data_IF_411770026690
#
_entry.id   IF_411770026690
#
_cell.length_a   1.000
_cell.length_b   1.000
_cell.length_c   1.000
_cell.angle_alpha   90.00
_cell.angle_beta   90.00
_cell.angle_gamma   90.00
#
_symmetry.space_group_name_H-M   'P 1'
#
loop_
_entity.id
_entity.type
_entity.pdbx_description
1 polymer ?
#
# COMPACT_ATOMS: atom_id res chain seq x y z
N UNK A 1 -8.35 13.34 -1.37
CA UNK A 1 -7.20 12.01 -1.66
C UNK A 1 -7.11 11.82 -0.30
N UNK A 2 -6.55 10.93 0.09
CA UNK A 2 -6.01 10.72 1.23
C UNK A 2 -5.15 10.66 1.56
N UNK A 3 -4.44 11.49 2.98
CA UNK A 3 -3.28 11.66 3.30
C UNK A 3 -2.46 10.51 3.61
N UNK A 4 -0.73 10.79 2.95
CA UNK A 4 -0.10 10.02 3.20
C UNK A 4 0.57 9.70 4.52
N UNK A 5 -0.06 8.26 5.09
CA UNK A 5 0.40 7.73 6.29
C UNK A 5 1.91 7.47 6.86
N UNK A 6 2.38 8.87 6.79
CA UNK A 6 3.89 8.51 7.37
C UNK A 6 4.32 7.67 8.63
N UNK A 7 3.34 7.29 9.53
CA UNK A 7 3.22 6.88 10.64
C UNK A 7 3.24 5.24 10.41
N UNK A 8 2.75 4.75 9.36
CA UNK A 8 2.76 3.08 8.64
C UNK A 8 3.94 3.32 8.11
N UNK A 9 4.12 4.27 7.45
CA UNK A 9 5.11 4.16 6.39
C UNK A 9 7.01 4.22 7.23
N UNK A 10 6.57 4.48 8.34
CA UNK A 10 8.25 4.89 9.23
C UNK A 10 7.98 3.42 10.27
N UNK A 11 6.68 2.55 10.55
CA UNK A 11 7.00 1.50 10.75
C UNK A 11 7.04 0.63 9.88
N UNK A 12 7.34 0.31 8.56
CA UNK A 12 7.45 -0.65 7.50
C UNK A 12 8.78 -0.25 7.36
N UNK A 13 9.40 1.02 7.70
CA UNK A 13 10.89 1.29 7.31
C UNK A 13 12.01 0.15 8.80
N UNK A 14 10.76 0.40 9.79
CA UNK A 14 12.07 -0.03 10.89
C UNK A 14 11.78 -2.03 10.86
N UNK A 15 10.11 -2.31 10.47
CA UNK A 15 10.45 -3.85 10.25
C UNK A 15 11.31 -4.40 8.96
N UNK A 16 11.37 -3.21 7.63
CA UNK A 16 12.44 -3.25 6.77
C UNK A 16 14.45 -4.40 7.43
N UNK A 17 14.50 -3.31 8.41
CA UNK A 17 15.28 -3.06 8.68
C UNK A 17 15.63 -4.84 9.57
N UNK A 18 14.68 -5.37 10.18
CA UNK A 18 14.66 -6.94 10.66
C UNK A 18 14.02 -8.02 10.39
N UNK A 19 12.94 -7.71 8.81
CA UNK A 19 12.58 -8.94 8.69
C UNK A 19 12.48 -8.73 6.67
N UNK A 20 11.91 -9.39 5.86
CA UNK A 20 12.14 -8.80 4.26
C UNK A 20 11.18 -8.44 4.37
N UNK A 21 11.40 -7.65 3.26
CA UNK A 21 10.43 -6.24 2.85
C UNK A 21 9.22 -6.62 2.38
N UNK A 22 9.15 -7.29 1.35
CA UNK A 22 7.77 -7.74 1.22
C UNK A 22 7.00 -8.34 2.36
N UNK A 23 7.49 -9.07 3.18
CA UNK A 23 6.31 -9.56 4.81
C UNK A 23 6.42 -7.78 5.48
N UNK A 24 7.77 -7.38 5.37
CA UNK A 24 7.11 -5.44 6.20
C UNK A 24 6.12 -4.53 5.79
N UNK A 25 5.97 -4.59 4.23
CA UNK A 25 4.85 -4.08 3.44
C UNK A 25 3.59 -4.40 4.09
N UNK A 26 3.35 -5.95 3.83
CA UNK A 26 2.21 -6.42 4.45
C UNK A 26 1.86 -6.39 5.92
N UNK A 27 2.54 -5.24 7.24
CA UNK A 27 2.70 -6.36 7.95
C UNK A 27 1.11 -5.81 8.72
N UNK A 28 0.81 -6.62 8.95
CA UNK A 28 -0.63 -6.61 9.90
C UNK A 28 -1.58 -5.87 8.65
N UNK A 29 -1.56 -6.09 7.55
CA UNK A 29 -1.96 -5.05 6.34
C UNK A 29 -2.31 -4.16 6.75
N UNK A 30 -1.77 -2.85 7.57
CA UNK A 30 -1.60 -1.53 7.77
C UNK A 30 -1.82 -1.01 6.82
N UNK A 31 -1.16 -0.73 5.77
CA UNK A 31 -1.01 0.43 4.67
C UNK A 31 -2.79 -0.35 3.75
N UNK A 32 -2.29 -1.17 3.40
CA UNK A 32 -3.96 -1.82 2.65
C UNK A 32 -5.09 -1.36 3.22
N UNK A 33 -5.53 -2.09 4.97
CA UNK A 33 -6.60 -1.06 6.02
C UNK A 33 -6.72 0.17 5.22
N UNK A 34 -5.95 0.88 5.62
CA UNK A 34 -5.40 2.49 5.39
C UNK A 34 -6.30 2.56 4.12
N UNK A 35 -5.55 2.08 2.89
CA UNK A 35 -5.98 2.55 1.51
C UNK A 35 -7.45 2.34 0.93
N UNK A 36 -8.12 0.67 1.55
CA UNK A 36 -9.01 0.37 1.53
C UNK A 36 -10.31 1.49 2.57
N UNK A 37 -10.16 1.81 3.14
CA UNK A 37 -11.27 2.77 3.90
C UNK A 37 -11.96 3.30 2.82
N UNK A 38 -10.65 4.02 1.70
CA UNK A 38 -11.65 5.03 0.83
C UNK A 38 -12.26 4.76 0.04
N UNK A 39 -11.76 2.82 -0.30
CA UNK A 39 -12.17 2.27 -2.18
C UNK A 39 -13.73 1.36 -1.37
N UNK A 40 -13.84 1.36 0.25
CA UNK A 40 -14.49 0.57 0.70
C UNK A 40 -15.97 0.63 -0.35
N UNK A 41 -16.65 -0.06 -0.98
CA UNK A 41 -18.20 -0.06 -1.66
C UNK A 41 -18.00 0.27 -3.58
N UNK A 42 -16.33 0.43 -3.30
CA UNK A 42 -16.04 0.09 -4.64
C UNK A 42 -15.50 -1.35 -5.62
N UNK A 43 -14.79 -1.75 -4.45
CA UNK A 43 -14.13 -3.19 -4.25
C UNK A 43 -14.21 -4.04 -2.94
N UNK A 44 -14.64 -5.48 -2.94
CA UNK A 44 -14.24 -6.13 -1.69
C UNK A 44 -13.03 -6.18 -1.25
N UNK A 45 -12.71 -6.59 0.25
CA UNK A 45 -11.77 -6.58 0.58
C UNK A 45 -10.63 -7.65 0.15
N UNK A 46 -11.32 -8.77 -0.45
CA UNK A 46 -10.40 -9.81 -0.68
C UNK A 46 -10.04 -9.81 -2.79
N UNK A 47 -10.46 -9.23 -3.05
CA UNK A 47 -10.35 -8.41 -4.29
C UNK A 47 -9.72 -7.52 -4.62
N UNK A 48 -9.32 -6.76 -3.11
CA UNK A 48 -8.93 -5.80 -3.03
C UNK A 48 -7.44 -6.04 -2.72
N UNK A 49 -7.03 -6.70 -1.46
CA UNK A 49 -5.87 -7.72 -1.31
C UNK A 49 -5.09 -8.07 -2.42
N UNK A 50 -6.17 -8.90 -3.43
CA UNK A 50 -5.22 -9.54 -4.46
C UNK A 50 -4.72 -8.43 -5.69
N UNK A 51 -5.35 -7.03 -5.79
CA UNK A 51 -5.05 -6.50 -6.73
C UNK A 51 -3.88 -5.37 -5.78
N UNK A 52 -3.67 -5.76 -4.42
CA UNK A 52 -2.56 -5.09 -4.10
C UNK A 52 -1.50 -5.84 -3.97
N UNK A 53 -1.56 -7.19 -4.35
CA UNK A 53 -0.49 -8.13 -4.06
C UNK A 53 0.22 -8.24 -5.85
N UNK A 54 -0.72 -7.62 -6.58
CA UNK A 54 0.30 -7.35 -8.13
C UNK A 54 0.76 -6.03 -8.17
N UNK A 55 0.78 -5.39 -6.90
CA UNK A 55 1.52 -3.86 -6.78
C UNK A 55 2.45 -3.80 -5.45
N UNK A 56 2.51 -4.95 -4.80
CA UNK A 56 3.94 -5.10 -3.97
C UNK A 56 5.46 -4.05 -4.44
N UNK A 57 6.07 -4.42 -5.06
CA UNK A 57 6.73 -3.55 -5.65
C UNK A 57 6.54 -1.62 -5.68
N UNK A 58 5.78 -1.62 -6.27
CA UNK A 58 5.51 -0.18 -6.28
C UNK A 58 5.04 0.06 -4.72
N UNK A 59 4.57 -0.56 -4.03
CA UNK A 59 4.41 -0.71 -2.43
C UNK A 59 5.97 -0.49 -1.69
N UNK A 60 6.96 -0.91 -2.03
CA UNK A 60 8.02 -0.81 -1.75
C UNK A 60 8.56 0.16 -2.55
N UNK A 61 8.75 0.60 -3.38
CA UNK A 61 9.04 1.47 -4.12
C UNK A 61 8.75 3.05 -3.55
N UNK A 62 7.21 3.26 -2.67
CA UNK A 62 6.79 4.54 -2.05
C UNK A 62 7.25 4.15 -0.52
N UNK A 63 7.78 3.00 0.09
CA UNK A 63 8.36 2.80 0.93
C UNK A 63 9.55 3.45 0.94
N UNK A 64 10.36 3.59 -0.02
CA UNK A 64 11.75 3.46 0.05
C UNK A 64 11.79 5.34 -0.74
N UNK A 65 11.12 5.91 -0.65
CA UNK A 65 10.71 7.03 -1.59
C UNK A 65 11.10 7.10 -3.01
N UNK A 66 11.13 6.38 -3.86
CA UNK A 66 11.37 6.43 -5.35
C UNK A 66 9.54 6.84 -5.95
N UNK A 67 8.77 6.15 -5.15
CA UNK A 67 8.02 6.37 -5.55
C UNK A 67 6.72 7.77 -4.81
N UNK A 68 5.62 8.66 -5.16
CA UNK A 68 5.38 9.48 -4.43
C UNK A 68 4.09 8.50 -3.64
N UNK A 69 3.35 9.40 -2.73
CA UNK A 69 2.17 8.41 -2.25
C UNK A 69 0.91 9.07 -2.95
N UNK A 70 1.03 10.60 -3.83
CA UNK A 70 -0.03 10.64 -4.87
C UNK A 70 0.00 9.98 -6.48
N UNK A 71 1.37 9.75 -6.59
CA UNK A 71 1.69 8.55 -7.75
C UNK A 71 1.35 7.07 -7.31
N UNK A 72 1.58 6.30 -6.23
CA UNK A 72 0.97 5.26 -6.01
C UNK A 72 -0.38 4.80 -5.48
N UNK A 73 -1.08 6.07 -4.86
CA UNK A 73 -2.65 5.88 -4.93
C UNK A 73 -3.40 6.12 -6.53
N UNK A 74 -2.28 6.70 -7.84
CA UNK A 74 -3.29 7.12 -8.93
C UNK A 74 -2.79 5.26 -9.53
N UNK A 75 -1.74 4.82 -9.52
CA UNK A 75 -1.34 3.37 -9.66
C UNK A 75 -2.73 2.23 -9.44
N UNK A 76 -2.98 2.12 -7.83
CA UNK A 76 -4.20 1.71 -7.76
C UNK A 76 -5.64 2.35 -7.74
N UNK A 77 -5.79 3.58 -8.40
CA UNK A 77 -6.79 4.03 -8.64
C UNK A 77 -7.05 3.33 -10.05
N UNK A 78 -5.90 3.58 -11.14
CA UNK A 78 -6.10 3.13 -12.22
C UNK A 78 -6.49 1.28 -12.29
N UNK A 79 -5.72 0.64 -11.76
CA UNK A 79 -6.31 -0.76 -11.30
C UNK A 79 -7.67 -1.29 -11.11
N UNK A 80 -8.42 0.08 -10.13
CA UNK A 80 -9.72 0.01 -10.07
C UNK A 80 -10.43 -0.05 -10.62
N UNK A 81 -10.35 0.47 -12.14
CA UNK A 81 -11.05 0.85 -13.08
C UNK A 81 -11.36 -0.18 -14.09
N UNK A 82 -10.05 -0.66 -14.49
CA UNK A 82 -9.76 -2.09 -15.44
C UNK A 82 -10.29 -3.15 -14.49
#
# INVERSE_FOLDING_TARGET
>A
MIPEPLEIKDEIKRLMGVMDEKLAVWYGNKLQSYIYREVRGMIDWRSFLELMSRRTEELLKWVRGEVGWEELLSIIQKDLKE
#
